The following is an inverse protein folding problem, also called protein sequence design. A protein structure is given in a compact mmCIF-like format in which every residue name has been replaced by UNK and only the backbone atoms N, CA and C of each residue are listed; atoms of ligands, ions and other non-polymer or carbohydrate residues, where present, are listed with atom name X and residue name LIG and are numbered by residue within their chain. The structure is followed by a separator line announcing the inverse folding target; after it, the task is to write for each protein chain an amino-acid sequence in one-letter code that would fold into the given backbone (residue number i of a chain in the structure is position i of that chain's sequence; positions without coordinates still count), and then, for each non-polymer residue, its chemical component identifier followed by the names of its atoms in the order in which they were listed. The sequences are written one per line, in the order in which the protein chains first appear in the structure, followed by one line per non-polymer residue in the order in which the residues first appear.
data_IF_690898048442
#
_entry.id   IF_690898048442
#
_cell.length_a   1.000
_cell.length_b   1.000
_cell.length_c   1.000
_cell.angle_alpha   90.00
_cell.angle_beta   90.00
_cell.angle_gamma   90.00
#
_symmetry.space_group_name_H-M   'P 1'
#
loop_
_entity.id
_entity.type
_entity.pdbx_description
1 polymer ?
#
# COMPACT_ATOMS: atom_id res chain seq x y z
N UNK A 1 -6.19 -2.93 20.33
CA UNK A 1 -6.56 -2.69 18.74
C UNK A 1 -5.77 -1.40 18.15
N UNK A 2 -4.74 -2.01 17.35
CA UNK A 2 -4.09 -0.90 16.20
C UNK A 2 -5.27 -0.24 15.29
N UNK A 3 -5.33 1.04 15.03
CA UNK A 3 -6.08 1.45 14.56
C UNK A 3 -5.30 1.78 12.87
N UNK A 4 -5.56 1.46 12.20
CA UNK A 4 -5.69 2.27 11.04
C UNK A 4 -6.10 2.93 10.51
N UNK A 5 -6.04 3.99 9.23
CA UNK A 5 -6.78 4.95 8.47
C UNK A 5 -6.10 4.87 7.09
N UNK A 6 -7.42 4.98 5.93
CA UNK A 6 -6.95 4.81 4.69
C UNK A 6 -7.46 6.50 4.39
N UNK A 7 -6.33 7.27 4.56
CA UNK A 7 -5.98 8.36 3.51
C UNK A 7 -7.09 8.42 2.11
N UNK A 8 -7.29 9.61 1.84
CA UNK A 8 -8.41 9.60 0.15
C UNK A 8 -7.29 9.68 -0.83
N UNK A 9 -6.16 9.25 -0.86
CA UNK A 9 -5.71 9.12 -2.17
C UNK A 9 -5.13 7.69 -1.97
N UNK A 10 -4.95 7.09 -0.75
CA UNK A 10 -4.88 5.81 -0.87
C UNK A 10 -6.59 4.92 -1.37
N UNK A 11 -7.71 5.73 -0.87
CA UNK A 11 -9.28 5.40 -0.93
C UNK A 11 -9.10 5.38 -2.83
N UNK A 12 -8.86 6.18 -3.41
CA UNK A 12 -9.10 6.68 -5.02
C UNK A 12 -8.04 4.99 -5.56
N UNK A 13 -6.63 4.72 -5.12
CA UNK A 13 -6.07 3.62 -5.72
C UNK A 13 -6.96 2.35 -5.41
N UNK A 14 -7.52 2.17 -4.15
CA UNK A 14 -8.12 0.81 -3.83
C UNK A 14 -9.20 1.16 -5.17
N UNK A 15 -9.77 2.58 -5.38
CA UNK A 15 -11.05 2.13 -6.32
C UNK A 15 -10.80 1.56 -7.59
N UNK A 16 -9.47 2.32 -7.94
CA UNK A 16 -8.85 1.76 -9.18
C UNK A 16 -8.17 0.08 -9.41
N UNK A 17 -7.85 -0.06 -8.15
CA UNK A 17 -7.46 -1.57 -8.21
C UNK A 17 -8.53 -2.39 -8.50
N UNK A 18 -9.74 -2.38 -7.55
CA UNK A 18 -10.69 -2.78 -7.73
C UNK A 18 -11.63 -3.14 -9.01
N UNK A 19 -11.50 -1.93 -9.99
CA UNK A 19 -12.14 -1.73 -10.82
C UNK A 19 -11.52 -2.58 -12.10
N UNK A 20 -10.09 -2.46 -12.06
CA UNK A 20 -8.82 -2.98 -12.65
C UNK A 20 -9.17 -4.92 -12.76
N UNK A 21 -8.64 -5.03 -11.14
CA UNK A 21 -8.83 -6.24 -11.10
C UNK A 21 -10.36 -7.68 -11.47
N UNK A 22 -11.68 -6.51 -11.01
CA UNK A 22 -12.93 -6.42 -11.46
C UNK A 22 -12.98 -6.65 -12.98
N UNK A 23 -12.52 -5.89 -13.84
CA UNK A 23 -12.42 -6.12 -15.89
C UNK A 23 -12.04 -6.70 -16.15
N UNK A 24 -10.69 -7.18 -15.40
CA UNK A 24 -9.58 -8.13 -15.47
C UNK A 24 -9.80 -9.75 -15.55
N UNK A 25 -10.35 -10.09 -14.16
CA UNK A 25 -10.50 -11.62 -13.51
C UNK A 25 -12.12 -11.69 -12.91
N UNK A 26 -12.95 -10.55 -12.83
CA UNK A 26 -14.70 -10.67 -12.41
C UNK A 26 -14.58 -10.30 -10.92
N UNK A 27 -15.78 -9.70 -10.85
CA UNK A 27 -16.21 -9.36 -9.29
C UNK A 27 -15.56 -10.24 -8.15
N UNK A 28 -15.46 -11.48 -8.27
CA UNK A 28 -15.75 -12.36 -6.91
C UNK A 28 -13.97 -12.10 -6.65
N UNK A 29 -12.93 -12.04 -7.89
CA UNK A 29 -11.54 -11.60 -7.33
C UNK A 29 -11.39 -10.08 -6.94
N UNK A 30 -12.01 -9.34 -7.47
CA UNK A 30 -12.01 -7.98 -7.30
C UNK A 30 -12.57 -7.81 -5.64
N UNK A 31 -13.46 -8.60 -5.19
CA UNK A 31 -13.80 -8.67 -3.69
C UNK A 31 -12.85 -9.18 -3.09
N UNK A 32 -12.44 -10.37 -3.23
CA UNK A 32 -11.41 -11.10 -2.56
C UNK A 32 -10.23 -10.16 -2.87
N UNK A 33 -9.39 -9.29 -3.42
CA UNK A 33 -8.17 -8.86 -3.68
C UNK A 33 -8.53 -7.62 -2.63
N UNK A 34 -9.73 -6.50 -2.38
CA UNK A 34 -9.44 -5.79 -1.72
C UNK A 34 -9.89 -6.57 -0.28
N UNK A 35 -10.56 -7.09 -0.22
CA UNK A 35 -10.56 -7.48 1.66
C UNK A 35 -9.48 -8.30 1.82
N UNK A 36 -8.54 -8.87 1.29
CA UNK A 36 -7.02 -9.13 1.35
C UNK A 36 -6.36 -7.76 1.79
N UNK A 37 -6.33 -6.71 1.10
CA UNK A 37 -5.51 -5.65 1.29
C UNK A 37 -5.96 -5.05 2.38
N UNK A 38 -7.52 -4.83 3.35
CA UNK A 38 -7.67 -4.63 4.48
C UNK A 38 -7.22 -5.39 5.68
N UNK A 39 -7.28 -6.69 5.33
CA UNK A 39 -6.39 -7.63 6.33
C UNK A 39 -5.32 -7.48 6.49
N UNK A 40 -4.37 -6.92 5.21
CA UNK A 40 -3.25 -6.47 5.52
C UNK A 40 -2.80 -5.28 6.20
N UNK A 41 -3.94 -4.59 5.73
CA UNK A 41 -3.56 -2.86 6.52
C UNK A 41 -4.05 -3.26 8.23
N UNK A 42 -4.41 -4.11 8.31
CA UNK A 42 -5.04 -4.58 10.04
C UNK A 42 -3.78 -5.44 10.53
N UNK A 43 -2.92 -6.23 9.76
CA UNK A 43 -1.90 -6.73 10.39
C UNK A 43 -0.59 -6.05 9.91
N UNK A 44 -0.49 -4.68 9.48
CA UNK A 44 0.41 -3.30 10.00
C UNK A 44 0.11 -2.66 10.92
N UNK A 45 -1.13 -2.43 10.66
CA UNK A 45 -1.72 -1.57 12.44
C UNK A 45 -0.83 -2.98 13.89
N UNK A 46 -1.40 -4.08 13.63
CA UNK A 46 -0.79 -4.89 14.77
C UNK A 46 0.73 -4.86 14.84
N UNK A 47 1.56 -4.53 13.86
CA UNK A 47 2.82 -4.66 13.83
C UNK A 47 3.40 -6.11 13.31
N UNK A 48 1.79 -7.35 12.31
CA UNK A 48 2.09 -8.30 12.59
C UNK A 48 3.10 -8.51 10.66
N UNK A 49 2.91 -7.22 10.46
CA UNK A 49 4.04 -7.04 9.05
C UNK A 49 5.17 -6.77 8.93
N UNK A 50 5.74 -6.88 7.98
CA UNK A 50 7.31 -6.33 8.06
C UNK A 50 7.33 -4.34 8.05
N UNK A 51 7.61 -4.18 8.82
CA UNK A 51 7.55 -2.76 8.67
C UNK A 51 9.22 -2.10 7.98
N UNK A 52 9.25 -2.07 6.58
CA UNK A 52 10.39 -1.79 5.56
C UNK A 52 10.29 0.09 5.85
N UNK A 53 11.57 0.66 6.26
CA UNK A 53 11.80 1.74 5.79
C UNK A 53 11.77 2.74 4.53
N UNK A 54 11.01 3.70 4.50
CA UNK A 54 11.21 4.31 2.72
C UNK A 54 12.71 4.85 2.73
N UNK A 55 13.33 4.75 1.96
CA UNK A 55 14.76 5.65 2.21
C UNK A 55 14.65 7.19 2.13
N UNK A 56 16.16 7.78 2.52
CA UNK A 56 15.73 8.87 3.17
C UNK A 56 16.30 9.63 2.00
N UNK A 57 16.50 9.18 1.02
CA UNK A 57 16.98 9.80 -0.52
C UNK A 57 15.50 10.39 -0.85
N UNK A 58 14.29 9.60 -0.50
CA UNK A 58 13.09 10.26 -1.25
C UNK A 58 12.47 11.27 -0.10
N UNK A 59 13.25 11.85 0.87
CA UNK A 59 12.89 12.77 1.10
C UNK A 59 11.42 12.81 1.94
N UNK A 60 10.70 11.54 2.16
CA UNK A 60 9.74 11.24 2.73
C UNK A 60 9.88 10.23 4.13
N UNK A 61 9.24 10.49 5.23
CA UNK A 61 9.35 9.73 6.77
C UNK A 61 8.08 8.99 6.12
N UNK A 62 8.49 7.36 6.55
CA UNK A 62 7.29 6.16 6.02
C UNK A 62 7.97 5.17 6.25
N UNK A 63 7.21 4.21 5.66
CA UNK A 63 7.32 2.75 5.77
C UNK A 63 6.62 1.97 4.87
N UNK A 64 7.48 1.08 4.24
CA UNK A 64 6.28 0.04 3.38
C UNK A 64 6.41 -1.36 3.15
N UNK A 65 5.95 -2.18 2.68
CA UNK A 65 5.49 -3.53 2.27
C UNK A 65 4.94 -3.89 1.35
N UNK A 66 5.31 -5.25 0.48
CA UNK A 66 4.82 -5.59 -0.59
C UNK A 66 3.44 -6.55 -0.07
N UNK A 67 2.94 -6.28 -0.56
CA UNK A 67 1.61 -7.73 -0.59
C UNK A 67 1.07 -7.50 -2.22
N UNK A 68 1.62 -9.21 -2.85
CA UNK A 68 1.21 -9.66 -3.63
C UNK A 68 1.61 -9.12 -4.73
N UNK A 69 1.19 -7.81 -5.64
CA UNK A 69 1.40 -7.44 -6.60
C UNK A 69 1.64 -5.81 -6.27
N UNK A 70 1.58 -5.09 -5.28
CA UNK A 70 1.31 -3.93 -4.69
C UNK A 70 2.31 -3.88 -3.86
N UNK A 71 2.71 -2.29 -3.72
CA UNK A 71 3.42 -1.80 -2.46
C UNK A 71 2.13 -0.84 -1.48
N UNK A 72 2.39 -1.32 -0.89
CA UNK A 72 1.48 -0.35 0.30
C UNK A 72 2.84 0.85 1.17
N UNK A 73 2.34 1.88 1.06
CA UNK A 73 2.93 2.68 2.03
C UNK A 73 1.99 3.32 3.20
N UNK A 74 2.83 3.54 4.23
CA UNK A 74 1.84 4.30 5.15
C UNK A 74 3.11 5.01 6.37
N UNK A 75 2.41 6.08 7.31
CA UNK A 75 3.09 7.04 8.31
C UNK A 75 2.67 6.12 9.71
N UNK A 76 3.21 6.79 10.80
CA UNK A 76 2.65 6.56 11.98
C UNK A 76 2.03 8.26 12.06
N UNK A 77 0.39 8.35 12.53
CA UNK A 77 0.16 9.46 12.49
C UNK A 77 0.46 9.93 14.52
N UNK A 78 0.06 11.25 14.71
CA UNK A 78 0.65 11.59 15.88
C UNK A 78 -0.42 11.11 17.11
N UNK A 79 -1.45 10.31 16.57
CA UNK A 79 -2.11 9.37 17.52
C UNK A 79 -1.53 7.78 17.45
N UNK A 80 -0.57 7.46 17.22
CA UNK A 80 0.08 6.30 17.22
C UNK A 80 -0.87 5.19 15.93
N UNK A 81 -1.71 5.79 15.37
CA UNK A 81 -2.37 4.52 14.56
C UNK A 81 -1.54 4.96 12.94
N UNK A 82 -2.02 3.79 12.20
CA UNK A 82 -1.27 3.82 11.20
C UNK A 82 -2.08 4.10 9.88
N UNK A 83 -1.57 5.55 9.27
CA UNK A 83 -2.44 6.00 8.07
C UNK A 83 -1.70 5.41 6.65
N UNK A 84 -2.51 5.02 6.30
CA UNK A 84 -2.35 3.74 4.53
C UNK A 84 -2.28 5.76 3.95
N UNK A 85 -0.94 5.90 2.95
CA UNK A 85 -0.65 6.96 2.19
C UNK A 85 -1.58 6.50 0.91
N UNK A 86 -0.69 5.45 0.09
CA UNK A 86 -0.75 4.99 -1.09
C UNK A 86 -0.62 3.37 -1.27
N UNK A 87 -1.03 3.36 -2.98
CA UNK A 87 -0.77 1.77 -2.80
C UNK A 87 -0.39 2.04 -4.15
N UNK A 88 0.57 1.44 -4.41
CA UNK A 88 1.38 1.30 -5.66
C UNK A 88 1.35 0.21 -6.33
N UNK A 89 1.16 0.16 -7.74
CA UNK A 89 1.36 -1.92 -8.31
C UNK A 89 2.98 -1.72 -8.52
N UNK A 90 3.40 -3.34 -8.57
CA UNK A 90 4.67 -3.29 -8.53
C UNK A 90 5.31 -2.59 -9.83
N UNK A 91 4.69 -2.39 -10.83
CA UNK A 91 5.13 -2.00 -12.46
C UNK A 91 5.66 -0.32 -12.17
N UNK A 92 4.68 0.19 -11.20
CA UNK A 92 4.86 1.69 -11.02
C UNK A 92 5.98 1.78 -10.33
N UNK A 93 6.26 0.98 -9.00
CA UNK A 93 7.22 0.79 -8.02
C UNK A 93 8.80 0.11 -8.86
N UNK A 94 8.54 -0.54 -9.55
CA UNK A 94 10.20 -0.79 -10.36
C UNK A 94 10.39 0.08 -11.24
N UNK A 95 9.34 1.36 -12.04
CA UNK A 95 9.46 2.26 -12.96
C UNK A 95 10.38 3.15 -12.05
N UNK A 96 10.21 3.65 -11.08
CA UNK A 96 10.72 4.57 -9.92
C UNK A 96 12.18 4.20 -9.47
N UNK A 97 12.42 3.00 -9.19
CA UNK A 97 13.53 2.56 -9.23
C UNK A 97 14.85 2.36 -10.14
N UNK A 98 14.20 2.28 -11.82
CA UNK A 98 14.07 2.08 -12.79
C UNK A 98 14.77 3.47 -13.26
N UNK A 99 14.85 4.49 -12.95
CA UNK A 99 14.87 5.98 -13.01
C UNK A 99 16.16 6.08 -12.21
N UNK A 100 16.20 5.81 -11.12
CA UNK A 100 17.25 5.78 -10.01
C UNK A 100 19.07 5.38 -10.30
N UNK A 101 18.87 4.01 -11.03
CA UNK A 101 19.67 2.99 -11.45
C UNK A 101 20.28 3.43 -12.80
N UNK A 102 19.91 4.37 -13.44
CA UNK A 102 20.96 5.21 -14.47
C UNK A 102 22.01 6.04 -14.15
N UNK A 103 22.86 5.12 -14.57
CA UNK A 103 24.53 5.83 -14.32
C UNK A 103 24.65 7.53 -14.97
#
# INVERSE_FOLDING_TARGET
MAAFRVQDAAGRRLDEIYVYTRDTWGEAQADRYIRALFAQFEAIATRDAAWRVIPAEFGVDGYYCRFEHHYIYWRVLNDGAVGIVTILHERMHQMDRFREDQP
#
